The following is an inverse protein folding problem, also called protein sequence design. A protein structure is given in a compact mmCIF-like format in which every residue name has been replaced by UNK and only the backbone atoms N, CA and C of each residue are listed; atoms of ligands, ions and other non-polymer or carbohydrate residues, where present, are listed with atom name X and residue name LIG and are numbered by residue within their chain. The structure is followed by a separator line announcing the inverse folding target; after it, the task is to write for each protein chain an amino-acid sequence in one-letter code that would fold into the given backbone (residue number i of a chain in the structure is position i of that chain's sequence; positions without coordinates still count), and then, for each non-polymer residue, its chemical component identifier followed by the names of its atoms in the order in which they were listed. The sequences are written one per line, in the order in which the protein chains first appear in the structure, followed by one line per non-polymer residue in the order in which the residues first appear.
data_IF_037595109402
#
_entry.id   IF_037595109402
#
_cell.length_a   1.000
_cell.length_b   1.000
_cell.length_c   1.000
_cell.angle_alpha   90.00
_cell.angle_beta   90.00
_cell.angle_gamma   90.00
#
_symmetry.space_group_name_H-M   'P 1'
#
loop_
_entity.id
_entity.type
_entity.pdbx_description
1 polymer ?
#
# COMPACT_ATOMS: atom_id res chain seq x y z
N UNK A 1 18.32 11.98 -9.95
CA UNK A 1 17.34 12.78 -9.33
C UNK A 1 17.47 13.26 -8.08
N UNK A 2 17.11 13.53 -7.32
CA UNK A 2 17.13 14.40 -6.07
C UNK A 2 17.80 13.26 -5.08
N UNK A 3 17.67 12.01 -5.14
CA UNK A 3 18.19 11.08 -3.92
C UNK A 3 20.30 11.14 -5.05
N UNK A 4 20.11 11.18 -6.38
CA UNK A 4 21.15 11.16 -6.36
C UNK A 4 22.35 12.51 -5.99
N UNK A 5 21.42 13.15 -6.04
CA UNK A 5 22.10 14.72 -5.66
C UNK A 5 22.48 14.86 -4.35
N UNK A 6 21.52 14.47 -3.33
CA UNK A 6 21.55 14.04 -2.11
C UNK A 6 23.20 13.72 -1.86
N UNK A 7 22.84 11.86 -2.28
CA UNK A 7 24.06 11.36 -1.69
C UNK A 7 25.18 11.73 -2.36
N UNK A 8 25.68 12.57 -3.59
CA UNK A 8 26.74 13.08 -3.99
C UNK A 8 27.03 14.16 -2.94
N UNK A 9 26.30 15.10 -2.45
CA UNK A 9 26.55 16.27 -1.32
C UNK A 9 27.25 15.36 0.00
N UNK A 10 26.63 14.44 0.04
CA UNK A 10 26.90 13.58 1.80
C UNK A 10 26.82 12.07 1.50
N UNK A 11 28.26 11.84 1.14
CA UNK A 11 28.63 10.67 1.18
C UNK A 11 28.71 10.14 2.39
N UNK A 12 28.39 9.03 2.38
CA UNK A 12 28.59 8.10 3.82
C UNK A 12 27.83 6.69 3.78
N UNK A 13 26.03 7.57 3.48
CA UNK A 13 25.08 6.17 3.97
C UNK A 13 24.11 6.27 3.00
N UNK A 14 23.97 5.20 1.84
CA UNK A 14 22.97 5.36 1.00
C UNK A 14 21.51 5.25 1.32
N UNK A 15 21.41 4.98 2.64
CA UNK A 15 19.63 4.83 3.05
C UNK A 15 19.52 5.30 3.96
N UNK A 16 20.26 6.63 4.60
CA UNK A 16 19.71 7.27 5.36
C UNK A 16 18.89 8.58 5.49
N UNK A 17 18.29 9.08 6.19
CA UNK A 17 17.17 10.41 5.83
C UNK A 17 17.38 10.98 4.89
N UNK A 18 18.37 11.50 4.81
CA UNK A 18 18.39 12.75 4.02
C UNK A 18 18.66 12.50 2.47
N UNK A 19 19.04 11.17 1.69
CA UNK A 19 19.18 11.10 0.80
C UNK A 19 17.31 10.71 0.31
N UNK A 20 16.90 10.42 1.45
CA UNK A 20 15.68 9.44 1.22
C UNK A 20 14.23 10.93 1.25
N UNK A 21 14.75 12.23 2.01
CA UNK A 21 14.04 13.62 1.99
C UNK A 21 14.71 13.51 0.52
N UNK A 22 15.69 13.93 -0.01
CA UNK A 22 15.77 14.46 -1.52
C UNK A 22 14.81 13.65 -2.01
N UNK A 23 14.90 12.45 -2.44
CA UNK A 23 14.22 11.63 -3.33
C UNK A 23 12.77 11.99 -2.94
N UNK A 24 12.27 12.13 -2.23
CA UNK A 24 10.76 12.59 -2.16
C UNK A 24 10.19 13.85 -2.41
N UNK A 25 11.46 14.68 -2.05
CA UNK A 25 10.98 16.42 -2.57
C UNK A 25 11.64 16.07 -3.98
N UNK A 26 11.84 15.15 -4.49
CA UNK A 26 12.34 15.06 -6.24
C UNK A 26 11.09 14.72 -6.66
N UNK A 27 10.36 13.78 -6.26
CA UNK A 27 8.88 13.00 -6.60
C UNK A 27 7.82 14.20 -6.40
N UNK A 28 8.37 14.77 -5.57
CA UNK A 28 6.99 16.27 -5.21
C UNK A 28 7.16 17.14 -6.39
N UNK A 29 8.68 17.51 -6.50
CA UNK A 29 8.69 18.47 -7.85
C UNK A 29 8.32 17.87 -8.73
N UNK A 30 9.02 16.71 -9.58
CA UNK A 30 8.56 16.21 -10.62
C UNK A 30 6.95 15.86 -10.84
N UNK A 31 6.40 15.72 -9.76
CA UNK A 31 4.90 15.70 -9.60
C UNK A 31 4.27 17.22 -10.42
N UNK A 32 4.83 17.99 -9.72
CA UNK A 32 4.39 19.36 -9.74
C UNK A 32 4.73 19.72 -11.04
N UNK A 33 5.61 19.25 -11.85
CA UNK A 33 5.79 19.80 -13.17
C UNK A 33 5.10 19.51 -14.07
N UNK A 34 4.98 18.00 -13.91
CA UNK A 34 3.63 16.95 -14.71
C UNK A 34 2.43 17.49 -14.74
N UNK A 35 1.88 17.99 -13.59
CA UNK A 35 0.85 18.64 -12.88
C UNK A 35 0.47 20.04 -14.00
N UNK A 36 1.94 20.69 -14.32
CA UNK A 36 2.13 21.90 -14.81
C UNK A 36 1.91 21.90 -16.34
N UNK A 37 2.58 20.87 -16.71
CA UNK A 37 2.70 20.62 -18.04
C UNK A 37 1.67 20.21 -19.36
N UNK A 38 0.85 18.92 -18.29
CA UNK A 38 0.17 18.28 -18.87
C UNK A 38 -1.22 18.51 -18.42
N UNK A 39 -2.11 19.48 -19.32
CA UNK A 39 -3.54 19.39 -19.08
C UNK A 39 -4.51 18.25 -19.04
N UNK A 40 -4.22 17.08 -20.08
CA UNK A 40 -5.13 15.53 -19.81
C UNK A 40 -4.26 14.60 -18.74
N UNK A 41 -2.77 14.52 -18.79
CA UNK A 41 -2.76 13.47 -17.11
C UNK A 41 -2.47 14.04 -15.73
N UNK A 42 -3.50 15.20 -16.07
CA UNK A 42 -2.99 15.91 -14.39
C UNK A 42 -3.91 14.77 -13.19
N UNK A 43 -4.31 14.29 -13.28
CA UNK A 43 -4.72 13.03 -12.36
C UNK A 43 -3.95 12.00 -11.87
N UNK A 44 -3.04 11.69 -13.28
CA UNK A 44 -1.64 10.72 -12.76
C UNK A 44 -0.81 11.71 -12.26
N UNK A 45 -0.15 12.27 -12.45
CA UNK A 45 0.95 13.36 -11.75
C UNK A 45 0.50 13.74 -10.42
N UNK A 46 -0.48 13.25 -9.95
CA UNK A 46 -0.41 13.32 -8.11
C UNK A 46 -0.14 12.10 -7.75
N UNK A 47 0.52 10.90 -8.20
CA UNK A 47 0.80 9.72 -7.87
C UNK A 47 2.39 9.93 -6.99
N UNK A 48 3.32 11.09 -8.09
CA UNK A 48 4.36 10.55 -7.59
C UNK A 48 4.69 11.96 -6.68
N UNK A 49 3.73 13.03 -6.60
CA UNK A 49 2.81 13.52 -4.94
C UNK A 49 3.15 12.81 -3.79
N UNK A 50 1.60 12.36 -3.89
CA UNK A 50 1.33 11.45 -3.12
C UNK A 50 2.54 10.33 -2.35
N UNK A 51 3.34 9.82 -3.32
CA UNK A 51 4.17 8.99 -2.96
C UNK A 51 5.41 9.71 -1.97
N UNK A 52 5.73 11.13 -2.60
CA UNK A 52 7.01 11.79 -1.89
C UNK A 52 6.10 12.32 -0.53
N UNK A 53 5.16 13.48 -0.62
CA UNK A 53 4.44 13.67 0.81
C UNK A 53 4.39 12.47 1.95
N UNK A 54 4.23 11.47 1.63
CA UNK A 54 4.09 9.69 2.80
C UNK A 54 5.63 9.49 2.45
N UNK A 55 6.16 9.45 1.23
CA UNK A 55 7.79 9.44 2.28
C UNK A 55 8.56 10.55 2.82
N UNK A 56 8.13 11.71 2.70
CA UNK A 56 8.91 12.47 3.17
C UNK A 56 8.96 12.76 5.35
N UNK A 57 7.51 12.17 5.47
CA UNK A 57 7.47 11.43 6.98
C UNK A 57 8.55 11.33 7.77
N UNK A 58 8.69 9.73 7.22
CA UNK A 58 9.88 8.85 7.80
C UNK A 58 10.97 9.05 7.66
N UNK A 59 11.52 10.26 6.23
CA UNK A 59 12.79 10.49 6.23
C UNK A 59 12.90 11.82 6.79
N UNK A 60 11.71 12.33 6.72
CA UNK A 60 12.17 13.93 7.91
C UNK A 60 12.30 12.62 9.48
N UNK A 61 11.39 12.06 9.72
CA UNK A 61 11.49 11.92 11.25
C UNK A 61 12.85 11.45 11.43
N UNK A 62 13.42 10.78 10.29
CA UNK A 62 14.76 10.00 10.69
C UNK A 62 15.79 10.75 10.51
N UNK A 63 15.98 12.36 9.84
CA UNK A 63 16.72 13.15 9.98
C UNK A 63 16.56 13.99 11.47
N UNK A 64 15.68 14.34 12.03
CA UNK A 64 15.36 15.25 12.68
C UNK A 64 15.81 14.47 13.99
N UNK A 65 15.20 13.47 14.48
CA UNK A 65 15.45 13.03 15.75
C UNK A 65 16.69 11.94 15.47
N UNK A 66 17.45 11.38 16.22
CA UNK A 66 18.60 10.49 16.98
C UNK A 66 17.42 8.82 16.89
N UNK A 67 16.76 8.69 16.27
CA UNK A 67 15.76 7.40 16.45
C UNK A 67 16.30 6.28 15.73
N UNK A 68 16.05 4.97 15.99
CA UNK A 68 16.79 4.60 15.11
C UNK A 68 16.27 3.90 13.86
N UNK A 69 16.70 3.91 12.34
CA UNK A 69 15.94 4.48 11.29
C UNK A 69 14.97 3.34 11.11
N UNK A 70 15.23 1.92 11.38
CA UNK A 70 14.44 0.54 11.28
C UNK A 70 13.36 0.85 11.69
N UNK A 71 13.20 1.18 12.99
CA UNK A 71 12.26 1.66 13.98
C UNK A 71 11.19 2.46 13.18
N UNK A 72 11.48 3.38 12.40
CA UNK A 72 10.42 4.48 11.73
C UNK A 72 9.92 3.77 10.44
N UNK A 73 10.96 3.00 9.85
CA UNK A 73 10.09 2.27 8.78
C UNK A 73 9.88 1.10 9.04
N UNK A 74 9.86 0.13 9.69
CA UNK A 74 9.08 -0.91 10.85
C UNK A 74 7.43 -0.17 11.09
N UNK A 75 7.35 1.35 11.85
CA UNK A 75 6.05 2.29 12.25
C UNK A 75 5.04 2.70 10.60
N UNK A 76 5.98 2.89 9.95
CA UNK A 76 5.57 4.10 8.20
C UNK A 76 5.18 2.62 8.09
N UNK A 77 6.00 1.62 7.70
CA UNK A 77 5.14 0.32 6.34
C UNK A 77 3.91 -0.19 7.19
N UNK A 78 4.26 -1.14 8.37
CA UNK A 78 2.71 -0.70 9.52
C UNK A 78 1.79 0.17 9.43
N UNK A 79 1.97 1.43 9.10
CA UNK A 79 0.66 2.48 9.04
C UNK A 79 -0.06 2.31 7.96
N UNK A 80 0.97 2.25 6.93
CA UNK A 80 0.91 2.11 5.11
C UNK A 80 0.09 1.15 4.78
N UNK A 81 0.40 -0.01 5.47
CA UNK A 81 -0.50 -1.42 5.24
C UNK A 81 -1.84 -1.17 6.05
N UNK A 82 -1.67 -0.25 7.45
CA UNK A 82 -3.33 -0.59 7.31
C UNK A 82 -4.05 0.56 7.16
N UNK A 83 -3.42 1.25 6.56
CA UNK A 83 -4.05 2.47 6.16
C UNK A 83 -4.93 2.02 4.22
N UNK A 84 -4.24 1.05 3.91
CA UNK A 84 -4.52 0.37 2.88
C UNK A 84 -5.72 -0.01 2.49
N UNK A 85 -6.32 -0.84 3.58
CA UNK A 85 -7.30 -1.26 3.97
C UNK A 85 -8.56 -0.35 4.04
N UNK A 86 -7.98 1.26 5.12
CA UNK A 86 -9.22 2.07 4.93
C UNK A 86 -9.27 3.14 3.75
N UNK A 87 -8.69 2.90 2.50
CA UNK A 87 -8.60 3.75 0.85
C UNK A 87 -9.89 3.91 0.88
N UNK A 88 -10.87 2.40 0.39
CA UNK A 88 -11.81 2.38 -0.18
C UNK A 88 -12.93 3.51 0.55
N UNK A 89 -13.01 3.41 1.60
CA UNK A 89 -13.98 4.19 2.42
C UNK A 89 -13.32 5.69 2.71
N UNK A 90 -12.10 5.94 2.36
CA UNK A 90 -11.72 7.46 2.54
C UNK A 90 -11.79 7.86 0.86
N UNK A 91 -12.01 7.24 0.01
CA UNK A 91 -12.06 7.56 -1.42
C UNK A 91 -13.65 8.01 -1.48
N UNK A 92 -14.35 6.92 -0.99
CA UNK A 92 -15.69 7.06 -0.87
C UNK A 92 -16.45 8.45 -0.37
N UNK A 93 -15.83 8.70 0.99
CA UNK A 93 -15.71 10.13 1.66
C UNK A 93 -15.60 10.90 1.19
N UNK A 94 -14.45 11.00 0.49
CA UNK A 94 -13.70 12.26 0.06
C UNK A 94 -15.02 12.46 -1.33
N UNK A 95 -15.14 11.28 -2.21
CA UNK A 95 -16.00 12.05 -3.56
C UNK A 95 -17.56 12.30 -2.71
N UNK A 96 -17.70 12.07 -1.38
CA UNK A 96 -19.24 12.96 -0.72
C UNK A 96 -20.03 12.03 -1.49
N UNK A 97 -19.88 10.62 -2.20
CA UNK A 97 -20.64 9.24 -1.97
C UNK A 97 -21.46 9.25 -0.88
N UNK A 98 -22.70 9.51 -0.55
CA UNK A 98 -23.61 8.74 0.66
C UNK A 98 -24.26 7.66 0.12
N UNK A 99 -23.94 6.56 0.35
CA UNK A 99 -25.05 5.21 0.29
C UNK A 99 -25.84 5.38 1.27
N UNK A 100 -26.99 5.75 1.43
CA UNK A 100 -28.33 5.85 2.10
C UNK A 100 -29.27 4.68 1.65
N UNK A 101 -28.58 3.84 2.85
CA UNK A 101 -29.63 2.39 2.82
C UNK A 101 -31.01 2.56 3.73
N UNK A 102 -32.10 2.73 2.71
CA UNK A 102 -33.09 2.67 3.64
C UNK A 102 -33.05 2.43 4.91
N UNK A 103 -33.40 3.59 6.16
CA UNK A 103 -33.56 2.41 7.78
C UNK A 103 -34.90 2.22 7.97
N UNK A 104 -35.94 2.62 7.45
CA UNK A 104 -37.55 2.19 7.17
C UNK A 104 -38.18 1.57 5.95
N UNK A 105 -38.78 1.42 5.91
CA UNK A 105 -40.12 1.19 4.91
C UNK A 105 -40.47 2.12 4.59
N UNK A 106 -40.92 3.39 5.05
CA UNK A 106 -41.18 4.73 4.69
C UNK A 106 -40.14 5.39 3.75
N UNK A 107 -38.90 5.14 4.24
CA UNK A 107 -38.33 5.75 3.11
C UNK A 107 -38.10 5.03 1.49
N UNK A 108 -38.25 4.01 1.65
CA UNK A 108 -38.38 3.21 0.13
C UNK A 108 -39.23 3.87 -0.91
N UNK A 109 -40.56 4.20 -0.12
CA UNK A 109 -41.32 4.97 -0.67
C UNK A 109 -41.13 6.36 -0.95
N UNK A 110 -40.49 7.06 -0.39
CA UNK A 110 -40.31 8.46 -0.88
C UNK A 110 -39.71 8.36 -2.48
N UNK A 111 -39.95 9.29 -3.07
CA UNK A 111 -39.33 9.46 -4.44
C UNK A 111 -38.42 10.18 -4.48
N UNK A 112 -37.28 9.31 -5.56
CA UNK A 112 -36.33 9.83 -5.68
C UNK A 112 -35.98 11.09 -5.86
N UNK A 113 -35.32 11.91 -5.09
CA UNK A 113 -34.35 13.21 -5.43
C UNK A 113 -33.89 13.23 -7.08
N UNK A 114 -34.44 14.20 -7.23
CA UNK A 114 -33.84 14.68 -8.71
C UNK A 114 -32.44 14.68 -8.88
N UNK A 115 -32.45 12.76 -9.35
CA UNK A 115 -30.42 12.40 -9.22
C UNK A 115 -29.84 13.40 -10.64
N UNK A 116 -28.89 13.90 -10.65
CA UNK A 116 -27.87 14.60 -11.45
C UNK A 116 -26.96 13.57 -11.68
N UNK A 117 -27.28 13.07 -12.60
CA UNK A 117 -26.64 11.95 -13.23
C UNK A 117 -25.09 12.33 -13.62
N UNK A 118 -24.74 13.16 -14.04
CA UNK A 118 -23.61 13.67 -14.20
C UNK A 118 -22.71 14.16 -13.30
N UNK A 119 -23.35 15.04 -12.27
CA UNK A 119 -22.80 14.93 -10.85
C UNK A 119 -22.06 13.93 -10.61
N UNK A 120 -23.16 12.63 -10.23
CA UNK A 120 -22.97 11.51 -9.81
C UNK A 120 -21.77 11.09 -10.28
N UNK A 121 -21.49 10.58 -11.81
CA UNK A 121 -20.83 10.22 -12.59
C UNK A 121 -19.14 10.89 -12.59
N UNK A 122 -19.26 12.34 -12.38
CA UNK A 122 -18.02 12.96 -12.16
C UNK A 122 -16.92 12.60 -10.77
N UNK A 123 -18.13 12.16 -9.39
CA UNK A 123 -17.53 11.87 -8.46
C UNK A 123 -17.32 10.48 -8.56
N UNK A 124 -17.64 9.66 -9.03
CA UNK A 124 -17.42 8.51 -9.05
C UNK A 124 -16.13 8.47 -9.74
N UNK A 125 -15.80 9.11 -11.12
CA UNK A 125 -14.47 9.05 -11.77
C UNK A 125 -13.73 9.56 -11.23
N UNK A 126 -13.53 10.84 -10.31
CA UNK A 126 -12.75 11.54 -9.00
C UNK A 126 -12.40 10.16 -8.49
N UNK A 127 -13.67 9.79 -7.59
CA UNK A 127 -13.46 8.51 -6.31
C UNK A 127 -12.40 7.60 -6.67
N UNK A 128 -13.24 7.04 -7.84
CA UNK A 128 -11.95 5.83 -8.51
C UNK A 128 -10.68 6.20 -8.42
N UNK A 129 -10.53 7.69 -9.42
CA UNK A 129 -8.98 7.97 -9.54
C UNK A 129 -8.25 7.97 -8.40
N UNK A 130 -9.12 8.60 -7.59
CA UNK A 130 -8.15 8.82 -6.15
C UNK A 130 -7.97 7.63 -5.47
N UNK A 131 -8.70 6.26 -5.76
CA UNK A 131 -8.49 5.15 -5.07
C UNK A 131 -7.45 4.55 -5.94
N UNK A 132 -6.96 4.11 -7.39
CA UNK A 132 -5.96 3.89 -8.00
C UNK A 132 -4.41 4.98 -7.34
N UNK A 133 -4.63 6.12 -7.48
CA UNK A 133 -4.09 6.67 -6.70
C UNK A 133 -3.44 6.55 -5.73
N UNK A 134 -4.35 6.22 -5.26
CA UNK A 134 -4.12 5.66 -3.46
C UNK A 134 -3.03 4.31 -3.42
N UNK A 135 -3.87 3.19 -4.06
CA UNK A 135 -3.67 2.03 -4.50
C UNK A 135 -1.50 2.06 -5.26
N UNK A 136 -1.87 3.15 -5.52
CA UNK A 136 -0.09 2.57 -6.38
C UNK A 136 0.75 3.36 -5.18
N UNK A 137 0.04 3.96 -4.70
CA UNK A 137 1.35 5.17 -3.55
C UNK A 137 1.71 4.08 -2.35
N UNK A 138 1.16 2.99 -1.93
CA UNK A 138 0.59 2.28 -0.92
C UNK A 138 1.93 0.85 -1.28
N UNK A 139 1.70 0.70 -2.90
CA UNK A 139 2.43 -0.41 -3.21
C UNK A 139 3.47 0.06 -3.35
N UNK A 140 3.92 1.25 -3.90
CA UNK A 140 5.42 2.03 -4.32
C UNK A 140 5.94 2.20 -2.76
N UNK A 141 5.31 2.59 -1.60
CA UNK A 141 6.22 3.29 -0.31
C UNK A 141 6.16 1.47 0.40
N UNK A 142 5.24 0.53 0.38
CA UNK A 142 5.73 -0.61 0.83
C UNK A 142 7.14 -1.44 -0.01
N UNK A 143 7.20 -1.37 -1.30
CA UNK A 143 8.77 -1.75 -2.10
C UNK A 143 9.38 -1.15 -1.67
N UNK A 144 9.49 0.12 -1.58
CA UNK A 144 10.98 0.75 -1.19
C UNK A 144 10.85 0.54 0.67
N UNK A 145 9.75 0.70 1.32
CA UNK A 145 10.55 -0.36 2.73
C UNK A 145 11.02 -1.26 2.78
N UNK A 146 10.64 -2.30 1.51
CA UNK A 146 10.95 -3.56 2.30
C UNK A 146 12.28 -3.80 2.62
N UNK A 147 13.71 -3.48 1.33
CA UNK A 147 14.60 -3.51 1.31
C UNK A 147 15.66 -2.80 3.04
N UNK A 148 14.72 -2.05 2.94
CA UNK A 148 15.25 -1.06 4.51
C UNK A 148 14.70 -2.33 5.42
N UNK A 149 13.92 -2.30 5.62
CA UNK A 149 13.20 -3.19 6.85
C UNK A 149 13.57 -4.81 7.05
N UNK A 150 14.36 -4.91 5.94
CA UNK A 150 14.90 -6.59 5.38
C UNK A 150 16.35 -6.90 6.12
N UNK A 151 16.96 -5.62 5.46
CA UNK A 151 18.36 -5.26 5.43
C UNK A 151 19.02 -4.80 6.58
N UNK A 152 18.18 -3.81 7.39
CA UNK A 152 18.34 -3.47 8.32
C UNK A 152 17.92 -3.69 9.77
N UNK A 153 16.95 -4.45 10.11
CA UNK A 153 16.31 -5.09 10.84
C UNK A 153 16.31 -6.73 10.97
N UNK A 154 15.71 -6.96 12.11
CA UNK A 154 15.94 -8.24 12.74
C UNK A 154 14.69 -9.05 11.26
N UNK A 155 14.77 -10.63 11.62
CA UNK A 155 13.99 -11.26 10.66
C UNK A 155 12.48 -11.02 10.63
N UNK A 156 12.29 -10.43 11.42
CA UNK A 156 10.75 -9.43 12.14
C UNK A 156 10.37 -8.85 11.09
N UNK A 157 11.52 -7.76 10.69
CA UNK A 157 10.91 -6.80 9.50
C UNK A 157 10.73 -7.61 8.33
N UNK A 158 11.16 -8.86 7.92
CA UNK A 158 10.58 -9.77 6.26
C UNK A 158 9.33 -10.20 6.85
N UNK A 159 9.12 -10.85 7.93
CA UNK A 159 7.47 -11.01 8.68
C UNK A 159 6.71 -10.16 8.32
N UNK A 160 6.76 -8.46 8.48
CA UNK A 160 6.25 -7.60 8.52
C UNK A 160 5.89 -7.20 6.87
N UNK A 161 6.54 -7.14 6.13
CA UNK A 161 6.99 -7.20 4.81
C UNK A 161 5.92 -7.90 3.73
N UNK A 162 6.09 -9.37 4.58
CA UNK A 162 5.14 -10.67 4.02
C UNK A 162 3.93 -10.46 4.50
N UNK A 163 3.64 -9.78 5.16
CA UNK A 163 2.20 -9.98 5.94
C UNK A 163 1.71 -8.82 5.11
N UNK A 164 2.29 -7.71 5.19
CA UNK A 164 1.59 -6.40 4.42
C UNK A 164 1.43 -6.66 2.73
N UNK A 165 2.17 -7.27 2.21
CA UNK A 165 1.87 -7.95 0.79
C UNK A 165 1.11 -9.25 0.54
N UNK A 166 0.73 -10.08 1.35
CA UNK A 166 -0.13 -11.21 2.04
C UNK A 166 -1.53 -10.58 1.80
N UNK A 167 -1.26 -9.39 3.08
CA UNK A 167 -3.25 -8.38 3.37
C UNK A 167 -3.42 -8.05 1.85
N UNK A 168 -2.64 -7.19 0.99
CA UNK A 168 -2.72 -6.66 -0.31
C UNK A 168 -3.08 -7.54 -1.24
N UNK A 169 -2.53 -8.54 -1.20
CA UNK A 169 -3.04 -9.58 -2.57
C UNK A 169 -4.53 -10.31 -1.99
N UNK A 170 -4.88 -10.35 -0.61
CA UNK A 170 -6.43 -11.14 -0.44
C UNK A 170 -7.11 -9.46 -0.63
N UNK A 171 -6.65 -8.14 -0.47
CA UNK A 171 -8.03 -7.26 -0.49
C UNK A 171 -8.13 -7.18 -1.97
N UNK A 172 -6.84 -7.45 -2.78
CA UNK A 172 -7.53 -7.50 -4.38
C UNK A 172 -8.30 -8.25 -5.28
N UNK A 173 -9.10 -8.79 -4.06
CA UNK A 173 -10.43 -9.65 -4.40
C UNK A 173 -11.79 -8.79 -4.40
N UNK A 174 -11.67 -7.44 -3.77
CA UNK A 174 -12.62 -6.52 -3.60
C UNK A 174 -12.28 -5.42 -4.95
N UNK A 175 -11.66 -5.77 -5.35
CA UNK A 175 -11.34 -4.66 -6.73
C UNK A 175 -12.22 -5.71 -7.90
N UNK A 176 -12.78 -4.59 -8.63
CA UNK A 176 -13.73 -4.70 -9.47
C UNK A 176 -13.26 -4.04 -10.98
N UNK A 177 -12.02 -3.00 -10.98
CA UNK A 177 -11.30 -2.55 -11.94
C UNK A 177 -10.27 -3.34 -11.94
N UNK A 178 -10.07 -3.71 -13.33
CA UNK A 178 -8.80 -4.32 -14.07
C UNK A 178 -7.40 -3.76 -13.81
N UNK A 179 -7.74 -2.28 -14.07
CA UNK A 179 -6.72 -1.77 -13.91
C UNK A 179 -5.43 -1.54 -12.10
N UNK A 180 -6.71 -1.86 -11.16
CA UNK A 180 -6.30 -1.34 -9.77
C UNK A 180 -5.94 -2.77 -9.57
N UNK A 181 -6.18 -4.03 -10.11
CA UNK A 181 -6.30 -5.79 -9.96
C UNK A 181 -4.48 -5.68 -9.97
N UNK A 182 -4.55 -5.37 -11.66
CA UNK A 182 -3.30 -5.69 -11.87
C UNK A 182 -2.42 -4.87 -10.70
N UNK A 183 -2.58 -3.35 -10.79
CA UNK A 183 -1.18 -2.70 -9.87
C UNK A 183 -1.38 -3.66 -8.66
N UNK A 184 -2.11 -4.21 -7.91
CA UNK A 184 -2.37 -4.72 -6.45
C UNK A 184 -1.52 -5.75 -6.53
N UNK A 185 -2.08 -6.84 -7.28
CA UNK A 185 -2.06 -7.98 -7.64
C UNK A 185 -0.47 -7.99 -8.09
N UNK A 186 0.13 -7.65 -9.05
CA UNK A 186 1.18 -7.03 -9.78
C UNK A 186 2.44 -6.65 -8.44
N UNK A 187 1.90 -5.60 -7.72
CA UNK A 187 3.11 -5.03 -6.44
C UNK A 187 3.11 -5.89 -5.22
N UNK A 188 1.99 -6.67 -4.98
CA UNK A 188 1.72 -7.96 -3.87
C UNK A 188 3.10 -8.90 -4.17
N UNK A 189 2.58 -9.59 -5.76
CA UNK A 189 3.45 -10.37 -6.40
C UNK A 189 5.36 -10.18 -6.47
N UNK A 190 5.67 -8.81 -6.41
CA UNK A 190 6.56 -8.14 -6.87
C UNK A 190 7.45 -7.99 -5.29
N UNK A 191 6.60 -7.84 -4.29
CA UNK A 191 7.07 -7.90 -3.18
C UNK A 191 7.15 -8.45 -2.67
N UNK A 192 6.10 -9.87 -2.38
CA UNK A 192 7.08 -10.94 -1.73
C UNK A 192 7.84 -11.78 -2.42
N UNK A 193 8.45 -11.58 -3.42
CA UNK A 193 9.21 -12.33 -4.22
C UNK A 193 10.79 -11.12 -4.00
N UNK A 194 10.57 -9.87 -3.89
CA UNK A 194 11.67 -9.14 -3.94
C UNK A 194 11.93 -9.21 -1.81
N UNK A 195 10.53 -9.64 -1.04
CA UNK A 195 10.97 -9.82 0.65
C UNK A 195 11.71 -11.15 0.50
N UNK A 196 11.33 -12.82 -0.13
CA UNK A 196 12.08 -13.42 -0.15
C UNK A 196 13.42 -13.72 -0.51
N UNK A 197 13.46 -13.03 -1.50
CA UNK A 197 15.11 -12.57 -1.87
C UNK A 197 16.09 -12.15 -1.40
N UNK A 198 15.05 -11.04 -0.68
CA UNK A 198 16.22 -10.35 -0.03
C UNK A 198 16.57 -10.79 1.55
N UNK A 199 15.25 -11.23 2.26
CA UNK A 199 15.37 -11.97 3.61
C UNK A 199 16.20 -13.57 3.13
N UNK A 200 16.41 -14.10 2.24
CA UNK A 200 17.46 -15.15 1.95
C UNK A 200 18.80 -15.19 2.21
N UNK A 201 18.92 -13.46 1.35
CA UNK A 201 20.32 -13.23 1.75
C UNK A 201 20.76 -13.16 3.02
N UNK A 202 19.69 -12.28 4.07
CA UNK A 202 20.19 -11.63 5.30
C UNK A 202 20.28 -12.51 6.26
N UNK A 203 18.80 -13.79 6.46
CA UNK A 203 18.63 -14.59 7.05
C UNK A 203 18.97 -16.14 6.42
N UNK A 204 19.66 -16.49 5.92
CA UNK A 204 20.10 -18.25 5.34
C UNK A 204 19.22 -19.39 6.31
N UNK A 205 19.17 -18.51 7.54
CA UNK A 205 18.15 -20.17 8.43
C UNK A 205 16.88 -20.24 8.29
N UNK A 206 16.30 -18.86 7.59
CA UNK A 206 14.84 -18.38 7.29
C UNK A 206 14.64 -18.95 5.75
N UNK A 207 15.07 -19.90 4.85
CA UNK A 207 15.25 -20.13 3.51
C UNK A 207 13.85 -21.18 3.85
N UNK A 208 13.80 -22.21 4.62
CA UNK A 208 12.82 -23.02 4.46
C UNK A 208 11.25 -22.31 4.69
N UNK A 209 11.07 -21.72 5.62
CA UNK A 209 9.73 -21.22 6.37
C UNK A 209 9.60 -20.14 5.05
N UNK A 210 11.07 -19.36 4.21
CA UNK A 210 10.24 -18.45 2.92
C UNK A 210 9.74 -18.97 2.09
N UNK A 211 10.63 -20.06 1.25
CA UNK A 211 10.34 -21.28 0.23
C UNK A 211 8.70 -21.56 0.90
N UNK A 212 7.93 -21.80 1.95
CA UNK A 212 6.79 -22.39 2.09
C UNK A 212 5.73 -21.33 2.58
N UNK A 213 6.08 -20.21 2.83
CA UNK A 213 5.57 -18.62 2.46
C UNK A 213 5.35 -18.41 0.77
N UNK A 214 6.36 -18.19 0.25
CA UNK A 214 5.89 -17.88 -1.21
C UNK A 214 5.49 -19.05 -1.65
N UNK A 215 5.59 -20.30 -1.78
CA UNK A 215 4.69 -20.99 -2.27
C UNK A 215 2.94 -21.49 -1.41
N UNK A 216 3.17 -21.29 -0.60
CA UNK A 216 1.45 -20.43 0.39
C UNK A 216 0.77 -19.45 -0.36
N UNK A 217 1.76 -18.30 -0.67
CA UNK A 217 0.97 -17.38 -2.02
C UNK A 217 0.79 -17.30 -3.32
N UNK A 218 1.44 -18.33 -3.65
CA UNK A 218 1.36 -18.78 -5.06
C UNK A 218 -0.13 -19.24 -5.09
N UNK A 219 -0.31 -20.50 -4.23
CA UNK A 219 -0.98 -20.97 -3.94
C UNK A 219 -2.54 -20.55 -3.80
N UNK A 220 -2.59 -19.53 -2.79
CA UNK A 220 -3.48 -18.65 -2.67
C UNK A 220 -4.03 -17.73 -3.84
N UNK A 221 -3.11 -16.92 -4.36
CA UNK A 221 -3.31 -16.63 -5.85
C UNK A 221 -4.12 -17.56 -7.14
N UNK A 222 -3.55 -18.64 -6.94
CA UNK A 222 -4.13 -19.83 -8.17
C UNK A 222 -5.59 -19.80 -7.15
N UNK A 223 -5.81 -20.43 -6.26
CA UNK A 223 -7.32 -20.69 -5.73
C UNK A 223 -7.94 -19.19 -5.59
N UNK A 224 -7.53 -18.01 -5.52
CA UNK A 224 -8.54 -17.11 -5.28
C UNK A 224 -8.94 -16.55 -7.04
N UNK A 225 -7.84 -16.70 -7.71
CA UNK A 225 -8.12 -16.83 -9.54
C UNK A 225 -9.51 -17.70 -9.45
N UNK A 226 -9.57 -19.01 -9.53
CA UNK A 226 -10.27 -20.18 -9.73
C UNK A 226 -11.65 -20.05 -8.88
N UNK A 227 -11.72 -19.39 -8.08
CA UNK A 227 -12.99 -19.34 -6.80
C UNK A 227 -13.81 -18.35 -7.11
N UNK A 228 -13.03 -16.94 -7.44
CA UNK A 228 -13.48 -16.02 -8.09
C UNK A 228 -15.13 -16.57 -9.41
N UNK A 229 -14.59 -17.75 -10.05
CA UNK A 229 -15.49 -18.08 -10.86
C UNK A 229 -16.70 -18.96 -10.18
N UNK A 230 -16.61 -19.97 -9.34
CA UNK A 230 -17.62 -20.39 -8.39
C UNK A 230 -18.12 -19.89 -7.40
N UNK A 231 -18.08 -18.77 -7.15
CA UNK A 231 -18.94 -18.50 -5.63
C UNK A 231 -19.26 -19.29 -4.70
N UNK A 232 -17.99 -19.49 -3.77
CA UNK A 232 -18.32 -20.35 -2.65
C UNK A 232 -18.20 -19.36 -1.75
N UNK A 233 -19.33 -19.36 -1.15
CA UNK A 233 -19.51 -18.36 0.86
C UNK A 233 -18.52 -18.50 1.35
N UNK A 234 -17.66 -19.99 1.07
CA UNK A 234 -17.05 -20.53 2.54
C UNK A 234 -15.62 -19.77 2.38
N UNK A 235 -15.16 -20.02 0.55
CA UNK A 235 -14.03 -19.32 0.58
C UNK A 235 -13.76 -17.72 0.61
N UNK A 236 -14.55 -17.43 0.31
CA UNK A 236 -15.15 -15.69 0.42
C UNK A 236 -14.50 -15.46 1.98
N UNK A 237 -15.04 -15.91 2.77
CA UNK A 237 -15.25 -16.07 4.35
C UNK A 237 -13.44 -16.58 4.76
N UNK A 238 -13.19 -17.41 4.60
CA UNK A 238 -11.99 -18.08 4.97
C UNK A 238 -10.86 -16.84 4.63
N UNK A 239 -10.98 -16.24 3.11
CA UNK A 239 -9.72 -15.47 3.02
C UNK A 239 -10.15 -14.01 3.98
N UNK A 240 -11.42 -13.29 3.80
CA UNK A 240 -11.86 -12.24 4.64
C UNK A 240 -10.83 -12.66 6.13
N UNK A 241 -11.45 -13.50 6.82
CA UNK A 241 -10.55 -13.93 8.07
C UNK A 241 -8.64 -14.17 7.69
N UNK A 242 -8.08 -14.72 7.00
CA UNK A 242 -7.44 -14.45 6.56
C UNK A 242 -6.53 -13.28 6.13
N UNK A 243 -7.27 -12.34 5.49
CA UNK A 243 -6.93 -10.81 5.40
C UNK A 243 -6.83 -9.98 7.09
N UNK A 244 -7.52 -10.64 7.67
CA UNK A 244 -7.88 -9.67 9.12
C UNK A 244 -7.01 -10.20 9.58
N UNK A 245 -6.59 -11.62 9.99
CA UNK A 245 -5.47 -12.15 10.55
C UNK A 245 -4.15 -11.68 10.13
N UNK A 246 -3.76 -10.91 8.64
CA UNK A 246 -3.00 -10.31 8.18
C UNK A 246 -2.27 -9.24 9.15
N UNK A 247 -3.44 -8.47 8.43
CA UNK A 247 -4.24 -6.88 9.25
C UNK A 247 -3.71 -7.00 10.91
N UNK A 248 -4.54 -7.76 11.93
CA UNK A 248 -4.03 -7.50 13.30
C UNK A 248 -2.60 -7.96 14.03
N UNK A 249 -2.21 -8.84 13.16
CA UNK A 249 -0.60 -9.74 13.35
C UNK A 249 0.12 -8.28 13.01
N UNK A 250 -0.14 -7.57 12.37
CA UNK A 250 0.92 -6.44 11.73
C UNK A 250 1.48 -5.31 12.80
N UNK A 251 0.46 -4.84 14.07
CA UNK A 251 1.01 -3.95 14.89
C UNK A 251 1.57 -4.97 15.90
N UNK A 252 1.16 -5.90 16.40
CA UNK A 252 1.93 -6.47 17.66
C UNK A 252 3.73 -6.80 17.26
N UNK A 253 3.75 -7.34 15.72
CA UNK A 253 4.82 -7.55 15.13
C UNK A 253 5.56 -6.04 15.09
N UNK A 254 5.26 -5.73 14.64
CA UNK A 254 5.47 -4.09 14.45
C UNK A 254 5.93 -3.92 16.20
N UNK A 255 5.39 -4.06 17.24
CA UNK A 255 5.95 -3.46 18.50
C UNK A 255 7.33 -4.19 18.79
N UNK A 256 7.05 -6.09 18.74
CA UNK A 256 8.23 -6.63 18.79
C UNK A 256 9.35 -6.29 17.82
N UNK A 257 9.28 -5.72 16.80
CA UNK A 257 10.59 -5.76 15.67
C UNK A 257 11.13 -4.32 16.45
N UNK A 258 10.66 -3.36 16.98
CA UNK A 258 10.67 -2.25 17.27
C UNK A 258 11.62 -2.61 18.78
N UNK A 259 11.26 -3.34 19.78
CA UNK A 259 11.32 -3.42 20.95
C UNK A 259 12.65 -4.39 21.22
N UNK A 260 12.97 -5.58 20.13
CA UNK A 260 14.09 -6.71 20.22
C UNK A 260 15.23 -5.44 19.30
#
# INVERSE_FOLDING_TARGET
GGYQLISTLFPGHPFHGLPLLGAAAGLIVDGGLMAAAASRTRPYSLIPIVIGVIAVIPSGLAFMFPINEPQIWIFTATAVALAANALPSMCLSLARISVNSPHSESDIFKLPEDIDYEDIKQRYIFGSTMLFIGRIAVASLLLIATPLLVSLSTPLGAAICLLAFMGMLLDSRQIYTLREMIVTVGAAGIGIIATGLLASQAHPELNIPLILIMLASALATIILTNVTRQQSLFATRMADAAEMLCLVLLPPLAYLAITM
#
